data_IF_860211241055
#
_entry.id   IF_860211241055
#
_cell.length_a   1.000
_cell.length_b   1.000
_cell.length_c   1.000
_cell.angle_alpha   90.00
_cell.angle_beta   90.00
_cell.angle_gamma   90.00
#
_symmetry.space_group_name_H-M   'P 1'
#
loop_
_entity.id
_entity.type
_entity.pdbx_description
1 polymer ?
#
# COMPACT_ATOMS: atom_id res chain seq x y z
N UNK A 1 13.44 -4.60 12.50
CA UNK A 1 13.83 -4.35 11.18
C UNK A 1 12.92 -5.04 10.24
N UNK A 2 11.67 -4.50 9.36
CA UNK A 2 11.26 -5.29 9.21
C UNK A 2 11.98 -5.92 7.77
N UNK A 3 11.76 -7.45 7.31
CA UNK A 3 12.64 -8.37 6.62
C UNK A 3 11.59 -7.87 5.25
N UNK A 4 12.51 -7.97 3.79
CA UNK A 4 11.97 -7.65 2.99
C UNK A 4 10.99 -8.86 2.10
N UNK A 5 10.62 -9.82 2.90
CA UNK A 5 9.53 -11.06 2.57
C UNK A 5 8.34 -10.51 3.33
N UNK A 6 7.79 -9.64 2.71
CA UNK A 6 6.78 -9.42 3.54
C UNK A 6 5.66 -10.07 3.74
N UNK A 7 5.52 -10.72 2.29
CA UNK A 7 4.28 -11.42 1.46
C UNK A 7 4.77 -12.70 0.78
N UNK A 8 4.99 -13.55 1.32
CA UNK A 8 5.65 -15.00 -0.02
C UNK A 8 4.36 -16.21 0.20
N UNK A 9 3.09 -15.74 0.78
CA UNK A 9 2.11 -17.18 -0.06
C UNK A 9 1.00 -16.12 -0.05
N UNK A 10 0.49 -15.70 -1.27
CA UNK A 10 -0.71 -15.85 -1.89
C UNK A 10 -1.58 -17.08 -2.71
N UNK A 11 -2.32 -17.81 -1.87
CA UNK A 11 -2.50 -18.81 -2.18
C UNK A 11 -3.90 -18.46 -2.32
N UNK A 12 -4.81 -18.97 -3.62
CA UNK A 12 -5.83 -18.68 -4.58
C UNK A 12 -6.35 -20.15 -4.42
N UNK A 13 -7.48 -20.47 -3.95
CA UNK A 13 -8.64 -21.71 -4.37
C UNK A 13 -9.79 -21.57 -5.18
N UNK A 14 -9.82 -21.89 -6.07
CA UNK A 14 -11.08 -21.84 -6.89
C UNK A 14 -12.26 -22.45 -6.74
N UNK A 15 -13.37 -22.02 -6.37
CA UNK A 15 -14.80 -22.42 -5.77
C UNK A 15 -15.59 -21.38 -6.76
N UNK A 16 -15.89 -22.95 -7.69
CA UNK A 16 -17.24 -22.59 -8.98
C UNK A 16 -18.40 -22.87 -8.63
N UNK A 17 -19.62 -22.57 -8.33
CA UNK A 17 -20.72 -22.68 -7.75
C UNK A 17 -21.77 -21.75 -8.72
N UNK A 18 -22.21 -22.25 -10.24
CA UNK A 18 -22.54 -21.58 -10.97
C UNK A 18 -21.81 -20.83 -11.55
N UNK A 19 -22.78 -19.65 -11.93
CA UNK A 19 -21.73 -18.54 -12.30
C UNK A 19 -21.28 -17.47 -12.25
N UNK A 20 -21.08 -18.23 -10.75
CA UNK A 20 -19.99 -17.27 -10.09
C UNK A 20 -18.37 -18.26 -9.25
N UNK A 21 -17.73 -17.39 -9.65
CA UNK A 21 -16.34 -17.42 -9.25
C UNK A 21 -15.79 -17.23 -8.30
N UNK A 22 -15.49 -17.46 -7.13
CA UNK A 22 -15.16 -17.63 -5.65
C UNK A 22 -14.04 -17.80 -5.54
N UNK A 23 -12.94 -17.06 -5.39
CA UNK A 23 -11.61 -17.08 -4.87
C UNK A 23 -11.22 -16.79 -3.59
N UNK A 24 -10.55 -17.72 -2.49
CA UNK A 24 -10.50 -17.55 -1.72
C UNK A 24 -8.46 -17.34 -1.06
N UNK A 25 -8.32 -16.14 -0.71
CA UNK A 25 -6.67 -15.58 -0.86
C UNK A 25 -6.22 -15.98 0.59
N UNK A 26 -4.73 -15.87 0.81
CA UNK A 26 -4.18 -15.96 1.89
C UNK A 26 -3.21 -14.47 1.77
N UNK A 27 -3.14 -14.21 2.85
CA UNK A 27 -1.65 -12.83 2.73
C UNK A 27 -1.12 -13.30 4.10
N UNK A 28 -0.32 -13.62 4.62
CA UNK A 28 1.16 -13.98 5.66
C UNK A 28 2.20 -12.68 5.83
N UNK A 29 1.68 -11.97 6.92
CA UNK A 29 2.89 -11.02 7.27
C UNK A 29 3.95 -11.82 7.97
N UNK A 30 5.01 -11.75 7.67
CA UNK A 30 6.09 -12.43 8.51
C UNK A 30 7.11 -11.10 8.89
N UNK A 31 6.91 -11.38 10.39
CA UNK A 31 7.87 -10.46 11.46
C UNK A 31 9.04 -11.03 12.16
N UNK A 32 9.68 -10.44 12.54
CA UNK A 32 10.97 -10.81 13.43
C UNK A 32 10.27 -11.82 14.36
N UNK A 33 9.38 -11.20 14.93
CA UNK A 33 8.57 -12.02 16.18
C UNK A 33 8.06 -13.43 15.41
N UNK A 34 6.98 -13.55 15.01
CA UNK A 34 6.07 -14.28 14.42
C UNK A 34 5.44 -14.12 12.93
N UNK A 35 4.76 -15.20 12.04
CA UNK A 35 4.22 -14.77 10.77
C UNK A 35 2.53 -14.94 11.49
N UNK A 36 2.03 -13.57 10.91
CA UNK A 36 0.48 -13.27 10.96
C UNK A 36 -0.10 -13.96 9.33
N UNK A 37 -0.90 -14.80 9.47
CA UNK A 37 -1.52 -15.15 8.16
C UNK A 37 -3.29 -14.34 8.36
N UNK A 38 -3.82 -14.17 7.19
CA UNK A 38 -5.07 -14.03 7.53
C UNK A 38 -5.52 -14.03 5.82
N UNK A 39 -6.56 -14.31 5.91
CA UNK A 39 -7.76 -15.10 4.85
C UNK A 39 -9.07 -14.75 4.55
N UNK A 40 -9.03 -13.73 3.22
CA UNK A 40 -10.33 -13.47 2.43
C UNK A 40 -10.93 -14.11 1.42
N UNK A 41 -12.22 -13.53 0.90
CA UNK A 41 -12.45 -13.68 -0.46
C UNK A 41 -12.84 -13.38 -1.26
N UNK A 42 -12.96 -13.43 -1.94
CA UNK A 42 -12.80 -12.63 -3.27
C UNK A 42 -14.44 -13.26 -4.35
N UNK A 43 -15.24 -12.54 -5.02
CA UNK A 43 -16.23 -13.02 -6.09
C UNK A 43 -16.48 -12.15 -7.08
N UNK A 44 -16.68 -12.91 -8.50
CA UNK A 44 -16.72 -11.99 -9.62
C UNK A 44 -17.58 -13.12 -10.24
N UNK A 45 -18.38 -12.71 -11.25
CA UNK A 45 -19.12 -13.20 -12.38
C UNK A 45 -18.43 -13.93 -13.31
N UNK A 46 -18.65 -14.76 -14.07
CA UNK A 46 -17.43 -15.05 -15.17
C UNK A 46 -18.14 -14.82 -16.49
N UNK A 47 -19.25 -14.42 -16.23
CA UNK A 47 -20.04 -13.30 -17.71
C UNK A 47 -19.57 -12.13 -17.34
N UNK A 48 -18.69 -11.73 -16.57
CA UNK A 48 -18.62 -10.21 -16.14
C UNK A 48 -18.05 -9.50 -17.57
N UNK A 49 -18.56 -8.26 -18.01
CA UNK A 49 -18.32 -7.60 -18.87
C UNK A 49 -17.12 -5.85 -18.46
N UNK A 50 -16.58 -6.67 -17.32
CA UNK A 50 -15.30 -5.67 -16.57
C UNK A 50 -14.36 -6.00 -17.60
N UNK A 51 -13.64 -5.05 -17.25
CA UNK A 51 -11.66 -5.29 -17.83
C UNK A 51 -11.28 -6.39 -17.16
N UNK A 52 -10.53 -7.38 -17.44
CA UNK A 52 -9.55 -8.06 -17.20
C UNK A 52 -10.24 -9.52 -17.58
N UNK A 53 -9.91 -10.74 -16.47
CA UNK A 53 -10.31 -12.16 -16.31
C UNK A 53 -11.06 -12.19 -15.23
N UNK A 54 -12.27 -12.58 -14.74
CA UNK A 54 -12.85 -13.03 -13.48
C UNK A 54 -12.44 -13.31 -12.22
N UNK A 55 -11.06 -14.26 -12.61
CA UNK A 55 -10.14 -14.73 -11.64
C UNK A 55 -8.85 -13.27 -11.33
N UNK A 56 -8.88 -12.85 -12.35
CA UNK A 56 -7.85 -11.92 -11.66
C UNK A 56 -8.51 -10.40 -11.02
N UNK A 57 -9.92 -10.18 -11.06
CA UNK A 57 -10.71 -9.16 -10.59
C UNK A 57 -11.57 -10.03 -8.85
N UNK A 58 -11.50 -11.54 -8.56
CA UNK A 58 -11.69 -11.95 -7.66
C UNK A 58 -10.63 -12.51 -6.80
N UNK A 59 -9.13 -12.46 -7.47
CA UNK A 59 -8.29 -12.40 -6.82
C UNK A 59 -7.96 -11.08 -6.20
N UNK A 60 -8.01 -9.81 -6.96
CA UNK A 60 -7.86 -8.70 -6.33
C UNK A 60 -8.46 -7.99 -5.38
N UNK A 61 -9.80 -8.55 -5.44
CA UNK A 61 -11.07 -8.59 -4.56
C UNK A 61 -10.22 -9.33 -3.09
N UNK A 62 -10.38 -10.40 -3.21
CA UNK A 62 -9.34 -11.53 -2.31
C UNK A 62 -8.73 -10.72 -1.33
N UNK A 63 -7.22 -10.26 -2.18
CA UNK A 63 -5.95 -9.70 -1.58
C UNK A 63 -6.60 -8.49 -1.02
N UNK A 64 -7.61 -7.60 -1.51
CA UNK A 64 -7.43 -6.48 -0.71
C UNK A 64 -8.43 -6.46 0.36
N UNK A 65 -9.24 -7.36 0.22
CA UNK A 65 -10.02 -7.93 1.69
C UNK A 65 -8.67 -8.30 2.90
N UNK A 66 -8.08 -9.57 2.37
CA UNK A 66 -6.78 -9.81 3.26
C UNK A 66 -5.86 -8.43 3.88
N UNK A 67 -5.40 -7.44 3.23
CA UNK A 67 -4.76 -6.22 3.17
C UNK A 67 -5.96 -5.78 4.77
N UNK A 68 -7.17 -5.54 4.31
CA UNK A 68 -7.88 -4.64 5.15
C UNK A 68 -7.75 -5.16 6.18
N UNK A 69 -7.70 -6.69 6.75
CA UNK A 69 -7.97 -7.53 8.01
C UNK A 69 -6.52 -7.14 8.67
N UNK A 70 -5.36 -6.73 8.32
CA UNK A 70 -4.16 -6.19 8.63
C UNK A 70 -4.33 -4.46 9.12
N UNK A 71 -5.51 -3.97 8.79
CA UNK A 71 -5.63 -2.69 9.17
C UNK A 71 -4.89 -1.70 7.62
N UNK A 72 -4.73 -2.20 6.77
CA UNK A 72 -3.35 -1.65 5.25
C UNK A 72 -4.55 -1.22 4.76
N UNK A 73 -4.79 -0.14 3.99
CA UNK A 73 -5.52 0.37 2.67
C UNK A 73 -7.19 0.56 3.00
N UNK A 74 -6.84 0.15 4.66
CA UNK A 74 -8.65 0.09 5.16
C UNK A 74 -9.29 1.40 4.86
N UNK A 75 -8.26 3.09 5.48
CA UNK A 75 -8.78 4.49 5.03
C UNK A 75 -9.30 4.54 3.45
N UNK A 76 -8.60 3.24 2.65
CA UNK A 76 -9.59 3.74 0.88
C UNK A 76 -10.66 3.49 0.63
N UNK A 77 -11.31 2.98 1.91
CA UNK A 77 -12.49 2.39 1.61
C UNK A 77 -13.71 3.16 2.69
N UNK A 78 -12.83 4.09 3.36
CA UNK A 78 -14.07 5.41 4.15
C UNK A 78 -15.29 5.84 3.15
N UNK A 79 -15.94 6.12 3.31
CA UNK A 79 -17.04 6.78 2.38
C UNK A 79 -16.76 8.47 2.60
N UNK A 80 -16.47 8.81 3.86
CA UNK A 80 -16.50 10.35 4.55
C UNK A 80 -14.91 10.55 4.29
N UNK A 81 -14.07 9.91 3.54
CA UNK A 81 -12.78 10.46 3.07
C UNK A 81 -12.73 12.30 3.24
N UNK A 82 -12.18 13.31 3.59
CA UNK A 82 -11.63 14.73 3.26
C UNK A 82 -10.80 14.45 2.33
N UNK A 83 -11.34 14.77 0.81
CA UNK A 83 -10.73 14.73 -0.27
C UNK A 83 -9.57 15.21 -0.09
N UNK A 84 -8.84 14.36 -1.37
CA UNK A 84 -7.37 14.66 -1.02
C UNK A 84 -6.68 16.16 -1.25
N UNK A 85 -6.18 17.25 -0.53
CA UNK A 85 -5.72 18.02 -1.42
C UNK A 85 -5.55 18.05 -2.30
N UNK A 86 -6.30 19.38 -3.01
CA UNK A 86 -5.58 19.38 -4.65
C UNK A 86 -4.07 19.25 -4.78
N UNK A 87 -4.17 19.25 -5.86
CA UNK A 87 -2.08 19.24 -6.32
C UNK A 87 -1.17 20.52 -5.88
N UNK A 88 -2.30 21.42 -5.84
CA UNK A 88 -1.56 22.62 -5.49
C UNK A 88 -1.47 23.03 -3.84
N UNK A 89 -2.19 22.54 -3.04
CA UNK A 89 -2.63 22.35 -1.84
C UNK A 89 -2.13 21.96 -0.83
N UNK A 90 -1.04 20.50 -0.90
CA UNK A 90 0.20 19.93 -0.43
C UNK A 90 0.95 20.48 0.16
N UNK A 91 1.14 20.63 1.48
CA UNK A 91 1.98 21.57 2.41
C UNK A 91 3.44 20.22 2.48
N UNK A 92 4.34 20.84 1.34
CA UNK A 92 5.39 20.41 1.57
C UNK A 92 6.06 20.47 2.77
N UNK A 93 6.75 18.66 3.47
CA UNK A 93 7.41 18.92 5.36
C UNK A 93 8.42 19.79 4.91
N UNK A 94 8.47 21.02 5.37
CA UNK A 94 9.22 21.59 5.52
C UNK A 94 10.60 20.76 5.73
N UNK A 95 11.55 20.95 4.78
CA UNK A 95 13.01 19.88 4.52
C UNK A 95 14.02 20.74 6.41
N UNK A 96 13.71 20.19 7.16
CA UNK A 96 14.67 20.33 8.42
C UNK A 96 16.10 19.76 7.43
N UNK A 97 16.77 21.20 7.68
CA UNK A 97 18.18 20.81 7.32
C UNK A 97 18.86 20.70 8.31
N UNK A 98 19.47 19.49 8.67
CA UNK A 98 20.17 18.75 9.55
C UNK A 98 21.88 18.89 9.24
N UNK A 99 22.12 20.14 9.93
CA UNK A 99 23.52 20.85 9.61
C UNK A 99 24.53 19.79 9.96
N UNK A 100 25.29 19.02 9.09
CA UNK A 100 26.04 17.64 10.09
C UNK A 100 27.58 19.08 10.98
N UNK A 101 27.76 18.68 11.58
CA UNK A 101 29.16 19.46 12.37
C UNK A 101 29.94 19.62 11.28
N UNK A 102 30.45 20.69 10.75
CA UNK A 102 31.38 21.29 10.05
C UNK A 102 30.62 21.65 8.91
N UNK A 103 29.45 21.87 8.49
CA UNK A 103 28.63 22.34 7.10
C UNK A 103 28.54 23.00 7.39
N UNK A 104 28.92 24.58 6.83
CA UNK A 104 28.84 25.72 6.77
C UNK A 104 27.43 26.18 5.62
N UNK A 105 26.36 27.09 6.12
CA UNK A 105 25.44 27.24 5.17
C UNK A 105 25.65 28.15 3.98
N UNK A 106 24.73 27.18 2.96
CA UNK A 106 25.42 28.41 1.87
C UNK A 106 25.22 29.93 1.47
N UNK A 107 24.57 30.13 2.81
CA UNK A 107 24.36 31.43 2.92
C UNK A 107 26.05 32.05 3.82
N UNK A 108 26.03 31.84 4.39
CA UNK A 108 27.48 31.64 5.05
C UNK A 108 28.95 31.84 4.39
N UNK A 109 29.02 30.94 2.80
CA UNK A 109 29.58 30.73 2.36
C UNK A 109 29.90 31.69 1.07
N UNK A 110 28.26 32.07 1.10
CA UNK A 110 28.31 33.15 -0.25
C UNK A 110 29.06 34.68 0.80
N UNK A 111 28.45 34.57 1.77
CA UNK A 111 29.06 36.16 2.33
C UNK A 111 30.39 36.10 2.52
N UNK A 112 31.23 34.77 3.25
CA UNK A 112 32.39 34.88 3.13
C UNK A 112 33.20 35.38 1.45
N UNK A 113 32.91 34.91 0.38
CA UNK A 113 33.35 34.72 -0.64
C UNK A 113 33.03 36.52 -1.01
N UNK A 114 32.27 37.39 -0.66
CA UNK A 114 32.23 38.51 -0.83
C UNK A 114 33.02 39.47 0.22
N UNK A 115 33.67 39.00 0.96
CA UNK A 115 34.75 39.35 1.83
C UNK A 115 36.04 39.34 1.42
N UNK A 116 36.49 38.08 0.16
CA UNK A 116 37.55 38.13 -0.36
C UNK A 116 37.47 38.78 -1.32
#
# INVERSE_FOLDING_TARGET
MIQPEICTDCQTYPNSKGDRLTLTGSLTIHGDDRSLTRQATGTEDIDCNSYGDPSSNAEAMALRRCCAKFGLGRDLWRKDKPQPLKMGQRREPEKQTVLAPGTISREEWLARKNQA
#
